data_IF_956115663770
#
_entry.id   IF_956115663770
#
_cell.length_a   1.000
_cell.length_b   1.000
_cell.length_c   1.000
_cell.angle_alpha   90.00
_cell.angle_beta   90.00
_cell.angle_gamma   90.00
#
_symmetry.space_group_name_H-M   'P 1'
#
loop_
_entity.id
_entity.type
_entity.pdbx_description
1 polymer ?
#
# COMPACT_ATOMS: atom_id res chain seq x y z
N UNK A 1 25.56 -21.52 -9.91
CA UNK A 1 25.77 -20.92 -11.19
C UNK A 1 24.94 -19.56 -11.12
N UNK A 2 25.22 -18.52 -11.10
CA UNK A 2 24.27 -17.24 -11.60
C UNK A 2 23.71 -17.35 -12.61
N UNK A 3 22.06 -17.71 -12.12
CA UNK A 3 21.92 -17.42 -14.13
C UNK A 3 21.52 -15.93 -13.76
N UNK A 4 21.81 -15.88 -15.12
CA UNK A 4 21.88 -14.50 -15.95
C UNK A 4 21.02 -14.54 -17.35
N UNK A 5 20.31 -13.61 -17.58
CA UNK A 5 19.06 -13.46 -18.27
C UNK A 5 19.50 -12.71 -19.21
N UNK A 6 18.44 -11.99 -20.96
CA UNK A 6 18.80 -11.36 -21.53
C UNK A 6 17.30 -10.43 -21.73
N UNK A 7 18.42 -9.23 -21.06
CA UNK A 7 17.69 -7.72 -20.58
C UNK A 7 17.28 -7.14 -21.81
N UNK A 8 16.48 -6.92 -22.77
CA UNK A 8 16.56 -5.74 -23.81
C UNK A 8 15.72 -4.33 -23.61
N UNK A 9 16.52 -3.53 -23.55
CA UNK A 9 16.00 -2.07 -23.36
C UNK A 9 14.85 -1.56 -24.24
N UNK A 10 13.54 -1.24 -23.94
CA UNK A 10 12.58 -0.88 -24.78
C UNK A 10 12.73 0.67 -25.49
N UNK A 11 13.84 1.57 -25.27
CA UNK A 11 14.07 2.37 -25.82
C UNK A 11 14.89 2.51 -27.27
N UNK A 12 15.94 1.77 -26.54
CA UNK A 12 17.21 1.32 -27.80
C UNK A 12 17.20 0.06 -27.99
N UNK A 13 16.59 -0.51 -27.97
CA UNK A 13 16.46 -2.36 -28.36
C UNK A 13 17.65 -2.93 -28.28
N UNK A 14 18.65 -2.85 -27.29
CA UNK A 14 20.17 -3.29 -27.31
C UNK A 14 19.46 -4.12 -26.03
N UNK A 15 20.46 -5.38 -26.14
CA UNK A 15 20.56 -6.59 -25.27
C UNK A 15 21.75 -6.53 -24.37
N UNK A 16 21.08 -6.68 -22.87
CA UNK A 16 21.86 -6.71 -21.78
C UNK A 16 22.01 -7.96 -20.97
N UNK A 17 22.89 -8.62 -20.82
CA UNK A 17 22.88 -9.70 -19.61
C UNK A 17 23.06 -9.22 -18.55
N UNK A 18 22.05 -9.79 -17.67
CA UNK A 18 21.77 -9.38 -16.33
C UNK A 18 22.02 -10.83 -15.04
N UNK A 19 22.94 -10.58 -14.45
CA UNK A 19 22.85 -11.59 -13.23
C UNK A 19 21.78 -10.86 -11.62
N UNK A 20 20.88 -11.34 -11.35
CA UNK A 20 20.66 -11.04 -9.91
C UNK A 20 21.85 -11.03 -8.87
N UNK A 21 22.03 -9.85 -7.76
CA UNK A 21 23.07 -10.19 -6.59
C UNK A 21 22.15 -10.90 -5.84
N UNK A 22 23.30 -11.59 -4.62
CA UNK A 22 22.11 -12.89 -3.68
C UNK A 22 22.18 -11.91 -2.44
N UNK A 23 21.55 -11.74 -1.58
CA UNK A 23 21.42 -10.97 -0.36
C UNK A 23 20.61 -12.17 0.64
N UNK A 24 21.48 -11.43 2.19
CA UNK A 24 21.57 -12.61 3.08
C UNK A 24 19.94 -12.76 4.08
N UNK A 25 19.65 -13.98 4.26
CA UNK A 25 18.56 -14.06 4.77
C UNK A 25 18.98 -13.86 6.15
N UNK A 26 17.95 -14.35 6.76
CA UNK A 26 18.29 -14.36 8.70
C UNK A 26 18.82 -15.59 8.82
N UNK A 27 18.32 -16.71 8.33
CA UNK A 27 18.99 -18.07 8.36
C UNK A 27 20.34 -18.22 7.73
N UNK A 28 21.03 -17.21 7.53
CA UNK A 28 22.19 -17.18 6.66
C UNK A 28 22.11 -17.62 5.49
N UNK A 29 21.15 -18.54 4.62
CA UNK A 29 21.17 -18.68 3.17
C UNK A 29 21.00 -17.40 2.09
N UNK A 30 22.01 -17.68 1.07
CA UNK A 30 21.91 -16.58 0.30
C UNK A 30 20.26 -16.34 -0.45
N UNK A 31 19.91 -15.56 -0.74
CA UNK A 31 18.43 -15.27 -1.50
C UNK A 31 18.66 -14.57 -2.35
N UNK A 32 18.35 -15.08 -3.76
CA UNK A 32 18.54 -14.73 -5.39
C UNK A 32 16.97 -14.41 -5.30
N UNK A 33 16.68 -12.67 -6.37
CA UNK A 33 15.07 -12.61 -7.10
C UNK A 33 15.30 -13.79 -8.17
N UNK A 34 14.10 -14.37 -8.45
CA UNK A 34 14.24 -15.56 -9.64
C UNK A 34 13.70 -14.39 -11.15
N UNK A 35 14.75 -14.57 -12.10
CA UNK A 35 14.55 -13.43 -12.91
C UNK A 35 13.58 -14.07 -13.72
N UNK A 36 12.46 -13.19 -14.38
CA UNK A 36 11.84 -13.74 -15.44
C UNK A 36 12.26 -13.95 -17.24
N UNK A 37 12.96 -14.95 -17.43
CA UNK A 37 13.38 -14.61 -18.59
C UNK A 37 12.95 -14.56 -19.88
N UNK A 38 11.04 -14.56 -20.05
CA UNK A 38 10.34 -14.67 -20.92
C UNK A 38 9.94 -13.08 -21.15
N UNK A 39 10.14 -12.78 -19.64
CA UNK A 39 9.37 -11.08 -19.55
C UNK A 39 9.73 -10.40 -20.00
N UNK A 40 9.34 -8.91 -20.41
CA UNK A 40 9.43 -7.42 -21.01
C UNK A 40 10.29 -6.58 -19.72
N UNK A 41 11.31 -6.41 -19.99
CA UNK A 41 12.15 -4.72 -19.37
C UNK A 41 11.07 -4.08 -19.66
N UNK A 42 10.55 -2.84 -18.38
CA UNK A 42 10.12 -2.18 -18.13
C UNK A 42 10.99 -0.69 -17.99
N UNK A 43 10.95 0.46 -18.70
CA UNK A 43 11.76 1.81 -18.32
C UNK A 43 11.23 2.60 -17.10
N UNK A 44 11.86 3.04 -16.34
CA UNK A 44 11.50 3.24 -14.57
C UNK A 44 11.62 4.60 -15.37
N UNK A 45 10.52 5.48 -15.39
CA UNK A 45 10.17 6.68 -15.81
C UNK A 45 9.71 7.63 -14.53
N UNK A 46 9.28 6.83 -13.38
CA UNK A 46 8.84 7.49 -12.21
C UNK A 46 9.39 6.06 -10.62
N UNK A 47 9.70 7.01 -9.92
CA UNK A 47 10.09 6.39 -8.13
C UNK A 47 9.05 6.23 -7.83
N UNK A 48 8.01 5.31 -7.34
CA UNK A 48 7.01 4.96 -6.21
C UNK A 48 7.71 4.10 -5.58
N UNK A 49 7.83 4.57 -4.29
CA UNK A 49 8.45 3.62 -3.23
C UNK A 49 7.97 2.30 -3.40
N UNK A 50 6.55 1.27 -3.59
CA UNK A 50 5.99 0.72 -3.70
C UNK A 50 6.47 -0.50 -4.65
N UNK A 51 7.30 0.15 -5.32
CA UNK A 51 7.70 -0.62 -6.89
C UNK A 51 9.40 -0.41 -6.95
N UNK A 52 9.53 -0.43 -5.89
CA UNK A 52 11.67 -0.60 -5.35
C UNK A 52 11.64 -1.93 -4.68
N UNK A 53 11.10 -2.49 -4.25
CA UNK A 53 10.57 -3.98 -3.56
C UNK A 53 10.17 -4.95 -4.21
N UNK A 54 10.79 -5.86 -3.63
CA UNK A 54 10.04 -7.43 -4.11
C UNK A 54 9.88 -8.67 -2.86
N UNK A 55 8.97 -9.10 -2.86
CA UNK A 55 9.59 -10.06 -1.91
C UNK A 55 9.93 -11.35 -2.46
N UNK A 56 10.69 -12.22 -1.87
CA UNK A 56 11.48 -13.24 -2.22
C UNK A 56 11.52 -14.00 -1.68
N UNK A 57 10.94 -15.55 -1.38
CA UNK A 57 10.86 -16.69 -0.68
C UNK A 57 12.43 -17.26 -0.76
N UNK A 58 13.11 -17.68 1.04
CA UNK A 58 14.14 -18.47 0.85
C UNK A 58 13.84 -19.91 0.81
N UNK A 59 14.37 -20.37 -0.41
CA UNK A 59 14.32 -21.51 -0.24
C UNK A 59 14.81 -22.77 0.67
N UNK A 60 15.67 -22.13 1.83
CA UNK A 60 16.18 -22.61 2.69
C UNK A 60 15.31 -22.76 4.11
N UNK A 61 14.86 -21.56 4.43
CA UNK A 61 13.86 -21.67 5.43
C UNK A 61 12.39 -21.38 5.51
N UNK A 62 12.19 -21.01 3.83
CA UNK A 62 11.05 -20.28 3.63
C UNK A 62 10.16 -19.42 4.32
N UNK A 63 11.51 -18.49 5.18
CA UNK A 63 11.17 -16.64 5.46
C UNK A 63 10.93 -16.01 3.94
N UNK A 64 9.59 -15.31 3.92
CA UNK A 64 9.58 -14.33 3.01
C UNK A 64 10.12 -12.94 3.47
N UNK A 65 11.21 -12.31 2.75
CA UNK A 65 11.79 -11.55 2.90
C UNK A 65 11.63 -10.24 2.29
N UNK A 66 11.93 -9.06 2.07
CA UNK A 66 11.43 -7.71 1.20
C UNK A 66 12.96 -7.16 1.01
N UNK A 67 13.36 -7.78 -0.69
CA UNK A 67 14.40 -7.48 -0.99
C UNK A 67 14.57 -5.46 -1.94
N UNK A 68 15.40 -5.00 -2.64
CA UNK A 68 15.34 -4.52 -3.77
C UNK A 68 15.38 -4.99 -4.89
N UNK A 69 13.92 -4.28 -5.95
CA UNK A 69 13.96 -4.43 -7.17
C UNK A 69 15.45 -4.81 -8.53
N UNK A 70 15.48 -5.62 -9.06
CA UNK A 70 16.42 -5.72 -9.84
C UNK A 70 16.53 -4.42 -10.71
N UNK A 71 17.30 -3.74 -10.89
CA UNK A 71 17.66 -2.60 -11.98
C UNK A 71 18.48 -2.74 -12.85
N UNK A 72 18.68 -2.02 -14.12
CA UNK A 72 19.75 -2.02 -14.70
C UNK A 72 19.56 -0.68 -15.87
N UNK A 73 20.93 -0.20 -15.76
CA UNK A 73 20.89 1.18 -16.54
C UNK A 73 21.67 0.32 -17.27
N UNK A 74 20.61 1.02 -18.52
CA UNK A 74 21.36 0.97 -20.00
C UNK A 74 22.46 2.11 -20.41
N UNK A 75 23.62 2.15 -21.43
CA UNK A 75 24.15 3.15 -21.78
C UNK A 75 23.52 3.99 -22.61
N UNK A 76 22.31 3.71 -22.75
CA UNK A 76 21.64 5.14 -23.66
C UNK A 76 20.38 6.41 -22.65
N UNK A 77 20.83 6.19 -21.44
CA UNK A 77 20.55 6.67 -20.10
C UNK A 77 18.83 5.92 -20.24
N UNK A 78 18.18 4.96 -19.90
CA UNK A 78 17.32 4.37 -20.28
C UNK A 78 17.84 3.31 -18.89
N UNK A 79 16.90 3.56 -17.00
CA UNK A 79 17.17 2.50 -15.98
C UNK A 79 15.71 1.99 -16.42
N UNK A 80 16.15 0.30 -16.67
CA UNK A 80 15.53 -0.85 -16.43
C UNK A 80 15.20 -1.40 -15.29
N UNK A 81 13.74 -1.52 -15.47
CA UNK A 81 13.10 -2.68 -14.39
C UNK A 81 13.61 -4.11 -14.78
N UNK A 82 14.45 -5.06 -14.04
CA UNK A 82 14.55 -6.35 -14.87
C UNK A 82 13.27 -7.52 -14.28
N UNK A 83 12.52 -8.12 -15.07
CA UNK A 83 11.80 -8.94 -15.18
C UNK A 83 11.83 -9.97 -14.07
N UNK A 84 11.22 -10.26 -12.67
CA UNK A 84 11.26 -10.89 -11.66
C UNK A 84 10.20 -12.16 -12.28
N UNK A 85 10.32 -13.65 -11.98
CA UNK A 85 9.85 -14.62 -12.18
C UNK A 85 8.54 -14.34 -10.79
N UNK A 86 7.43 -14.15 -10.89
CA UNK A 86 6.44 -14.03 -9.75
C UNK A 86 6.57 -16.06 -9.91
N UNK A 87 6.16 -16.44 -8.50
CA UNK A 87 6.22 -17.98 -8.21
C UNK A 87 4.76 -17.72 -9.18
N UNK A 88 4.57 -18.54 -10.05
CA UNK A 88 3.68 -19.21 -10.51
C UNK A 88 2.29 -19.30 -9.68
N UNK A 89 1.57 -18.78 -9.38
CA UNK A 89 0.09 -18.80 -9.59
C UNK A 89 -0.24 -19.76 -10.61
N UNK A 90 -0.20 -20.67 -10.70
CA UNK A 90 -0.54 -21.74 -11.65
C UNK A 90 -2.16 -22.95 -10.60
N UNK A 91 -2.49 -21.72 -10.88
CA UNK A 91 -4.32 -22.57 -11.11
C UNK A 91 -5.21 -21.19 -10.81
N UNK A 92 -4.84 -19.93 -11.57
CA UNK A 92 -6.23 -19.21 -11.62
C UNK A 92 -6.74 -18.98 -13.46
N UNK A 93 -7.08 -20.37 -13.72
CA UNK A 93 -7.87 -20.26 -14.97
C UNK A 93 -9.15 -19.52 -14.27
N UNK A 94 -9.45 -18.48 -15.08
CA UNK A 94 -10.49 -17.67 -15.48
C UNK A 94 -11.91 -18.23 -14.85
N UNK A 95 -11.66 -18.75 -13.49
CA UNK A 95 -12.68 -18.68 -12.70
C UNK A 95 -13.49 -17.05 -12.61
N UNK A 96 -14.71 -16.92 -12.75
CA UNK A 96 -15.30 -15.61 -12.89
C UNK A 96 -15.55 -15.05 -11.48
N UNK A 97 -14.92 -13.81 -11.37
CA UNK A 97 -14.45 -13.09 -9.92
C UNK A 97 -15.42 -13.83 -8.98
N UNK A 98 -14.44 -15.18 -8.21
CA UNK A 98 -15.42 -15.46 -6.71
C UNK A 98 -15.41 -14.72 -5.89
N UNK A 99 -17.20 -14.29 -5.99
CA UNK A 99 -17.63 -13.29 -4.84
C UNK A 99 -16.51 -13.71 -3.56
N UNK A 100 -15.97 -12.30 -2.84
CA UNK A 100 -15.16 -12.04 -1.60
C UNK A 100 -15.66 -12.98 -0.69
N UNK A 101 -14.75 -14.14 -0.15
CA UNK A 101 -15.44 -14.92 0.54
C UNK A 101 -15.77 -14.07 2.03
N UNK A 102 -16.99 -14.34 2.54
CA UNK A 102 -17.54 -13.43 3.84
C UNK A 102 -16.27 -12.85 4.53
N UNK A 103 -16.19 -11.56 4.85
CA UNK A 103 -14.99 -11.22 5.37
C UNK A 103 -15.37 -11.61 7.61
N UNK A 104 -14.57 -11.78 7.63
CA UNK A 104 -14.68 -12.15 9.04
C UNK A 104 -15.35 -11.10 9.76
N UNK A 105 -16.24 -11.55 10.43
CA UNK A 105 -16.79 -10.43 11.96
C UNK A 105 -15.98 -9.64 12.22
N UNK A 106 -15.54 -8.07 12.26
CA UNK A 106 -14.81 -6.91 12.88
C UNK A 106 -15.27 -7.21 14.21
N UNK A 107 -14.10 -7.12 14.94
CA UNK A 107 -13.54 -7.13 16.23
C UNK A 107 -13.09 -5.73 16.86
N UNK A 108 -14.01 -4.79 17.15
CA UNK A 108 -13.63 -3.45 17.58
C UNK A 108 -13.05 -3.46 18.80
N UNK A 109 -11.74 -2.12 19.06
CA UNK A 109 -11.59 -1.91 19.81
C UNK A 109 -11.54 -0.90 20.77
N UNK A 110 -12.14 -1.31 22.28
CA UNK A 110 -12.78 0.27 22.53
C UNK A 110 -11.94 1.03 22.80
N UNK A 111 -12.16 1.95 22.69
CA UNK A 111 -11.80 3.85 22.82
C UNK A 111 -11.70 4.48 24.03
N UNK A 112 -10.14 4.71 24.84
CA UNK A 112 -10.58 5.39 25.86
C UNK A 112 -9.73 6.55 26.06
N UNK A 113 -8.76 6.40 24.92
CA UNK A 113 -7.30 7.25 24.43
C UNK A 113 -7.16 7.47 23.00
N UNK A 114 -6.46 8.60 22.65
CA UNK A 114 -6.01 8.84 21.14
C UNK A 114 -5.48 7.21 20.72
N UNK A 115 -4.41 6.91 21.68
CA UNK A 115 -3.71 5.84 21.13
C UNK A 115 -4.65 4.23 20.25
N UNK A 116 -5.82 4.30 21.49
CA UNK A 116 -6.99 3.13 21.14
C UNK A 116 -7.39 3.79 19.60
N UNK A 117 -7.83 4.57 19.70
CA UNK A 117 -8.32 6.09 18.45
C UNK A 117 -7.68 4.89 17.06
N UNK A 118 -6.28 4.91 17.06
CA UNK A 118 -5.05 4.96 15.99
C UNK A 118 -5.05 3.19 15.72
N UNK A 119 -5.45 2.73 17.29
CA UNK A 119 -5.08 1.17 16.92
C UNK A 119 -6.76 0.85 16.68
N UNK A 120 -8.20 1.00 17.07
CA UNK A 120 -9.09 0.99 16.36
C UNK A 120 -8.70 1.28 14.42
N UNK A 121 -8.84 2.59 13.95
CA UNK A 121 -8.63 2.58 12.76
C UNK A 121 -7.49 1.74 12.06
N UNK A 122 -6.31 0.97 12.51
CA UNK A 122 -5.33 0.14 12.34
C UNK A 122 -6.01 -1.12 12.51
N UNK A 123 -6.76 -1.85 13.19
CA UNK A 123 -7.57 -2.64 12.90
C UNK A 123 -8.47 -3.14 12.46
N UNK A 124 -9.36 -1.69 11.73
CA UNK A 124 -10.62 -1.69 10.74
C UNK A 124 -9.53 -1.44 9.42
N UNK A 125 -8.15 -0.70 9.25
CA UNK A 125 -8.16 -0.99 8.06
C UNK A 125 -7.28 -2.40 7.95
N UNK A 126 -6.74 -3.04 8.49
CA UNK A 126 -6.56 -4.70 8.12
C UNK A 126 -7.84 -5.38 7.90
N UNK A 127 -8.63 -5.34 8.30
CA UNK A 127 -10.01 -5.95 8.70
C UNK A 127 -10.45 -5.13 7.41
N UNK A 128 -10.29 -4.01 6.80
CA UNK A 128 -10.38 -3.62 5.06
C UNK A 128 -9.18 -4.83 4.14
N UNK A 129 -9.00 -5.13 4.27
CA UNK A 129 -7.65 -5.61 3.76
C UNK A 129 -6.11 -5.38 3.27
N UNK A 130 -5.91 -3.89 4.23
CA UNK A 130 -4.75 -3.36 4.12
C UNK A 130 -3.41 -3.82 4.27
N UNK A 131 -2.83 -4.02 4.41
CA UNK A 131 -1.28 -4.70 4.60
C UNK A 131 -0.49 -3.53 4.66
N UNK A 132 0.59 -3.81 5.72
CA UNK A 132 2.00 -3.13 6.03
C UNK A 132 1.39 -1.89 6.80
N UNK A 133 0.31 -2.04 7.59
CA UNK A 133 -0.22 -1.21 8.62
C UNK A 133 1.48 -0.39 9.31
N UNK A 134 2.04 0.86 9.36
CA UNK A 134 2.43 1.62 9.95
C UNK A 134 2.09 2.90 10.25
N UNK A 135 2.76 3.61 11.31
CA UNK A 135 2.69 5.10 11.26
C UNK A 135 3.44 6.07 10.08
N UNK A 136 3.16 7.17 9.20
CA UNK A 136 3.37 7.58 8.82
C UNK A 136 4.39 8.65 9.38
N UNK A 137 5.66 8.42 8.27
CA UNK A 137 6.45 9.11 8.68
C UNK A 137 6.20 10.67 8.88
N UNK A 138 5.51 10.70 8.08
CA UNK A 138 5.15 12.39 7.80
C UNK A 138 4.36 12.63 8.66
N UNK A 139 4.63 13.33 9.97
CA UNK A 139 3.78 14.44 10.94
C UNK A 139 2.55 14.94 10.63
N UNK A 140 1.32 14.95 9.83
CA UNK A 140 0.29 15.32 9.44
C UNK A 140 0.55 16.74 10.38
N UNK A 141 -0.45 17.51 9.80
CA UNK A 141 -0.59 19.32 10.61
C UNK A 141 -1.68 19.61 12.17
N UNK A 142 -2.35 18.42 11.90
CA UNK A 142 -3.33 17.51 12.50
C UNK A 142 -3.48 16.15 12.83
N UNK A 143 -4.22 15.60 13.63
CA UNK A 143 -4.44 14.17 13.91
C UNK A 143 -2.57 13.80 13.89
N UNK A 144 -3.33 12.02 13.83
CA UNK A 144 -2.42 10.85 13.70
C UNK A 144 -2.65 10.39 12.52
N UNK A 145 -1.12 10.46 11.75
CA UNK A 145 -1.31 9.89 10.22
C UNK A 145 -0.83 8.01 10.17
N UNK A 146 -1.73 7.66 9.53
CA UNK A 146 -1.38 5.86 9.37
C UNK A 146 -0.65 5.90 7.71
N UNK A 147 -0.17 4.76 7.64
CA UNK A 147 0.08 4.97 6.36
C UNK A 147 0.27 3.09 5.95
N UNK A 148 0.17 2.60 5.21
CA UNK A 148 -0.24 1.50 4.66
C UNK A 148 0.19 1.18 2.45
N UNK A 149 0.15 0.18 2.09
CA UNK A 149 0.01 -0.16 0.81
C UNK A 149 -0.86 0.73 0.01
N UNK A 150 -0.36 1.92 -1.20
CA UNK A 150 -0.97 2.68 -1.35
C UNK A 150 -2.29 3.68 -0.96
N UNK A 151 -2.28 3.56 0.95
CA UNK A 151 -3.28 4.83 1.31
C UNK A 151 -2.44 5.02 2.67
N UNK A 152 -2.62 6.67 2.52
CA UNK A 152 -2.63 7.34 3.52
C UNK A 152 -4.05 7.67 4.68
N UNK A 153 -4.18 7.54 5.60
CA UNK A 153 -4.77 6.87 6.95
C UNK A 153 -4.82 8.36 7.89
N UNK A 154 -5.67 9.42 7.77
CA UNK A 154 -5.73 10.32 9.01
C UNK A 154 -6.60 9.94 10.15
N UNK A 155 -6.01 10.15 11.28
CA UNK A 155 -6.99 10.17 12.59
C UNK A 155 -6.97 10.91 13.39
N UNK A 156 -8.17 11.80 13.60
CA UNK A 156 -8.19 12.69 14.64
C UNK A 156 -9.11 11.88 15.91
N UNK A 157 -8.11 12.33 17.09
CA UNK A 157 -8.35 11.80 18.13
C UNK A 157 -9.37 13.10 19.06
N UNK A 158 -8.98 14.25 18.49
CA UNK A 158 -9.58 15.76 19.13
C UNK A 158 -11.12 15.50 19.42
N UNK A 159 -11.50 16.56 20.20
CA UNK A 159 -12.75 17.12 20.70
C UNK A 159 -13.84 17.83 19.54
N UNK A 160 -12.92 18.06 18.74
CA UNK A 160 -13.40 19.56 17.65
C UNK A 160 -13.85 18.68 16.43
N UNK A 161 -14.90 18.87 15.91
CA UNK A 161 -14.86 18.39 14.18
C UNK A 161 -14.03 18.77 13.59
N UNK A 162 -13.35 17.83 12.71
CA UNK A 162 -12.43 18.23 11.65
C UNK A 162 -12.97 19.13 10.26
N UNK A 163 -11.72 20.00 10.18
CA UNK A 163 -11.90 21.47 9.33
C UNK A 163 -11.79 21.00 8.38
N UNK A 164 -12.34 22.02 6.88
CA UNK A 164 -11.89 21.65 5.84
C UNK A 164 -10.14 21.71 5.55
N UNK A 165 -9.57 22.84 5.91
CA UNK A 165 -8.34 22.78 5.75
C UNK A 165 -7.72 20.83 6.31
N UNK A 166 -8.30 20.73 7.25
CA UNK A 166 -7.71 19.40 7.48
C UNK A 166 -8.10 18.18 6.27
N UNK A 167 -8.89 18.34 5.76
CA UNK A 167 -9.24 17.39 4.75
C UNK A 167 -8.46 17.87 3.63
N UNK A 168 -7.99 18.72 3.10
CA UNK A 168 -7.73 19.68 2.00
C UNK A 168 -5.99 19.15 2.41
N UNK A 169 -5.33 19.60 3.29
CA UNK A 169 -4.10 19.34 3.61
C UNK A 169 -3.63 17.69 3.64
N UNK A 170 -4.35 16.91 4.11
CA UNK A 170 -4.44 15.38 4.13
C UNK A 170 -4.80 15.03 2.27
N UNK A 171 -5.48 15.50 1.57
CA UNK A 171 -5.78 15.19 0.19
C UNK A 171 -4.19 15.84 -0.22
N UNK A 172 -3.69 16.71 -0.30
CA UNK A 172 -2.13 17.26 -0.72
C UNK A 172 -1.19 16.29 -0.52
N UNK A 173 -1.06 15.94 0.84
CA UNK A 173 -0.11 14.93 1.40
C UNK A 173 -0.23 13.48 0.62
N UNK A 174 -1.43 13.02 0.30
CA UNK A 174 -1.73 11.86 -0.16
C UNK A 174 -1.57 12.04 -1.90
N UNK A 175 -1.92 13.25 -2.61
CA UNK A 175 -1.57 13.07 -4.03
C UNK A 175 0.28 13.62 -3.91
N UNK A 176 1.01 14.15 -3.19
CA UNK A 176 2.17 13.91 -3.20
C UNK A 176 3.10 12.86 -3.06
N UNK A 177 2.31 11.53 -2.22
CA UNK A 177 2.70 10.43 -2.32
C UNK A 177 2.14 9.31 -3.12
N UNK A 178 1.07 10.02 -3.77
CA UNK A 178 0.80 9.21 -4.81
C UNK A 178 0.17 8.24 -4.64
N UNK A 179 -0.60 8.34 -3.11
CA UNK A 179 -1.69 7.04 -2.17
C UNK A 179 -2.74 8.10 -2.42
N UNK A 180 -3.74 6.57 -2.02
CA UNK A 180 -5.45 7.40 -2.02
C UNK A 180 -5.39 7.18 -0.20
N UNK A 181 -6.53 8.12 0.23
CA UNK A 181 -6.46 8.79 1.59
C UNK A 181 -8.38 8.42 2.25
N UNK A 182 -7.77 8.41 3.44
CA UNK A 182 -9.21 8.05 4.05
C UNK A 182 -8.90 8.81 5.73
N UNK A 183 -10.17 9.62 6.16
CA UNK A 183 -9.75 9.91 7.77
C UNK A 183 -10.87 9.39 8.05
N UNK A 184 -10.64 9.50 9.89
CA UNK A 184 -10.89 8.94 10.69
C UNK A 184 -11.30 10.01 11.71
N UNK A 185 -12.40 10.16 12.21
CA UNK A 185 -12.51 11.32 13.27
C UNK A 185 -13.19 10.94 14.75
N UNK A 186 -12.69 11.54 15.74
CA UNK A 186 -13.82 11.18 16.97
C UNK A 186 -14.88 12.03 17.11
N UNK A 187 -14.73 13.65 16.56
CA UNK A 187 -16.35 14.45 16.48
C UNK A 187 -16.51 14.47 15.31
N UNK A 188 -16.28 13.74 14.35
CA UNK A 188 -16.84 13.94 12.86
C UNK A 188 -16.34 15.51 12.28
N UNK A 189 -17.05 15.69 11.40
CA UNK A 189 -16.80 16.36 10.15
C UNK A 189 -17.36 17.77 10.25
N UNK A 190 -16.69 19.29 9.70
CA UNK A 190 -18.02 20.54 9.46
C UNK A 190 -18.58 19.83 8.06
N UNK A 191 -19.68 20.87 7.81
CA UNK A 191 -20.65 20.32 6.94
C UNK A 191 -19.85 20.93 5.41
N UNK A 192 -18.54 22.02 5.56
CA UNK A 192 -17.80 22.04 4.51
C UNK A 192 -16.70 21.34 4.17
N UNK A 193 -15.90 20.74 5.06
CA UNK A 193 -15.40 19.82 5.51
C UNK A 193 -15.66 18.02 4.23
N UNK A 194 -16.88 17.84 4.78
CA UNK A 194 -17.91 16.59 4.11
C UNK A 194 -18.08 16.76 2.84
N UNK A 195 -18.36 18.37 2.27
CA UNK A 195 -18.81 18.59 0.67
C UNK A 195 -17.42 18.38 0.34
N UNK A 196 -16.30 18.90 0.82
CA UNK A 196 -14.98 18.77 -0.05
C UNK A 196 -14.46 17.72 -0.07
N UNK A 197 -14.60 16.77 0.77
CA UNK A 197 -14.35 15.50 0.90
C UNK A 197 -15.21 14.78 0.04
N UNK A 198 -16.08 14.56 -0.23
CA UNK A 198 -16.55 14.53 -1.37
C UNK A 198 -16.71 14.36 -2.93
N UNK A 199 -15.88 15.78 -2.72
CA UNK A 199 -15.54 16.39 -3.97
C UNK A 199 -14.18 15.73 -4.37
N UNK A 200 -13.55 15.52 -3.64
CA UNK A 200 -11.55 14.73 -3.37
C UNK A 200 -11.56 13.42 -3.50
N UNK A 201 -12.59 12.78 -3.33
CA UNK A 201 -12.91 11.27 -3.35
C UNK A 201 -12.20 10.93 -2.26
N UNK A 202 -12.50 11.31 -0.95
CA UNK A 202 -12.12 11.05 0.06
C UNK A 202 -12.88 10.32 1.68
N UNK A 203 -12.96 8.62 1.30
CA UNK A 203 -13.82 7.75 2.31
C UNK A 203 -13.62 8.91 3.88
N UNK A 204 -14.56 9.05 4.37
CA UNK A 204 -14.41 9.59 6.04
C UNK A 204 -15.67 8.47 7.13
N UNK A 205 -14.55 8.52 7.91
CA UNK A 205 -15.24 8.10 9.30
C UNK A 205 -15.55 8.38 10.48
N UNK A 206 -16.47 8.50 11.01
CA UNK A 206 -16.75 8.83 12.73
C UNK A 206 -16.35 7.24 13.34
N UNK A 207 -15.30 7.22 14.24
CA UNK A 207 -15.00 6.39 14.85
C UNK A 207 -15.86 6.68 16.39
N UNK A 208 -16.62 5.50 16.24
CA UNK A 208 -17.56 5.61 18.14
C UNK A 208 -16.41 5.03 19.05
N UNK A 209 -17.02 5.61 20.10
CA UNK A 209 -16.38 4.90 21.47
C UNK A 209 -16.14 3.50 21.75
N UNK A 210 -17.07 2.72 21.28
CA UNK A 210 -17.32 1.13 21.17
C UNK A 210 -16.13 0.61 20.10
N UNK A 211 -15.38 1.45 19.16
CA UNK A 211 -14.06 1.00 18.55
C UNK A 211 -14.53 0.64 16.72
N UNK A 212 -16.07 1.11 16.49
CA UNK A 212 -16.48 0.81 15.35
C UNK A 212 -16.69 2.05 14.45
N UNK A 213 -16.02 2.24 13.31
CA UNK A 213 -15.97 3.31 12.47
C UNK A 213 -16.66 3.60 11.50
N UNK A 214 -17.72 4.22 11.64
CA UNK A 214 -19.08 4.09 10.76
C UNK A 214 -18.70 5.60 9.45
N UNK A 215 -19.12 4.83 8.56
CA UNK A 215 -18.79 5.58 7.31
C UNK A 215 -20.26 6.82 7.17
N UNK A 216 -19.39 7.68 7.05
CA UNK A 216 -20.40 8.93 6.83
C UNK A 216 -20.15 9.81 5.29
N UNK A 217 -19.56 9.27 4.33
CA UNK A 217 -19.98 9.17 3.41
C UNK A 217 -20.15 8.13 2.12
N UNK A 218 -20.53 7.97 0.90
CA UNK A 218 -21.07 7.25 0.24
C UNK A 218 -19.63 6.33 -0.10
N UNK A 219 -18.79 7.57 -0.48
CA UNK A 219 -17.58 6.93 -0.79
C UNK A 219 -16.68 5.92 0.28
N UNK A 220 -17.12 6.29 2.17
CA UNK A 220 -16.71 5.10 2.78
C UNK A 220 -17.76 4.05 3.25
N UNK A 221 -18.93 4.58 2.11
CA UNK A 221 -20.04 3.17 2.55
C UNK A 221 -19.67 2.02 1.25
N UNK A 222 -18.70 2.49 0.28
CA UNK A 222 -18.35 1.92 -0.60
C UNK A 222 -16.99 0.84 -0.06
N UNK A 223 -16.10 1.43 0.45
CA UNK A 223 -15.08 0.98 0.78
C UNK A 223 -15.48 0.23 2.30
N UNK A 224 -16.46 0.01 3.14
CA UNK A 224 -16.68 -0.61 4.09
C UNK A 224 -17.04 -1.96 3.48
N UNK A 225 -18.30 -1.90 2.39
CA UNK A 225 -18.91 -2.68 1.86
C UNK A 225 -17.78 -3.62 0.70
N UNK A 226 -17.06 -2.92 0.04
CA UNK A 226 -16.07 -4.09 -0.98
C UNK A 226 -15.08 -3.91 -0.51
N UNK A 227 -14.35 -3.61 0.91
CA UNK A 227 -12.93 -3.81 1.53
C UNK A 227 -11.49 -3.11 0.24
N UNK A 228 -10.23 -2.71 0.94
CA UNK A 228 -9.50 -2.77 0.05
C UNK A 228 -9.32 -3.36 -1.71
N UNK A 229 -9.26 -2.38 -2.38
CA UNK A 229 -9.23 -3.22 -3.75
C UNK A 229 -7.99 -3.70 -4.37
#
# INVERSE_FOLDING_TARGET
MSESVSVRCPACRREHLYAAPAYPCECGAPVVPPLDPAGTATAVTHRAWDDEWISVRCTACGHEGEWPRPELGCTCGTLLRVPVARASAEDEEAEPPKAPAPRRAFQPVTIRTARDAVTAAAVYLRWLGYRDIRRADQRPTSGIGIAAHGLLAQVDPTVRPASLRDVECLWLTAMTESAACVYFSLSGYAPDARARADTLGIPLFVLDLTGTPQPVNTLADELDSTGAW
#
